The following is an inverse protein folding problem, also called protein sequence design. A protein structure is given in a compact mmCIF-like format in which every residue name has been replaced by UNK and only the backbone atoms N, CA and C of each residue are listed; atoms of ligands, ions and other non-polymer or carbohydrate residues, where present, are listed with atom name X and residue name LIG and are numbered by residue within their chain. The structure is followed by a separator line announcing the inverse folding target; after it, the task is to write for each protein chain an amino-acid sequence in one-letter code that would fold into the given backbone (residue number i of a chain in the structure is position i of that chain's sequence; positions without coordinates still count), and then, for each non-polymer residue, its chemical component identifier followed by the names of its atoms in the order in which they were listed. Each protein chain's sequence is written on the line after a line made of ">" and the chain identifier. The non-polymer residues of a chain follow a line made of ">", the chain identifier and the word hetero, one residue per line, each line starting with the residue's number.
data_IF_386086252033
#
_entry.id   IF_386086252033
#
_cell.length_a   1.000
_cell.length_b   1.000
_cell.length_c   1.000
_cell.angle_alpha   90.00
_cell.angle_beta   90.00
_cell.angle_gamma   90.00
#
_symmetry.space_group_name_H-M   'P 1'
#
loop_
_entity.id
_entity.type
_entity.pdbx_description
1 polymer ?
#
# COMPACT_ATOMS: atom_id res chain seq x y z
N UNK A 1 -16.52 -36.46 30.45
CA UNK A 1 -16.21 -35.45 30.83
C UNK A 1 -15.95 -34.34 29.56
N UNK A 2 -16.65 -34.31 28.86
CA UNK A 2 -16.29 -33.11 27.80
C UNK A 2 -15.11 -31.74 28.74
N UNK A 3 -13.82 -32.24 28.73
CA UNK A 3 -12.84 -31.25 28.26
C UNK A 3 -13.60 -29.70 27.98
N UNK A 4 -14.31 -28.79 28.34
CA UNK A 4 -14.93 -28.09 27.66
C UNK A 4 -13.55 -26.70 27.33
N UNK A 5 -12.86 -26.71 26.45
CA UNK A 5 -11.98 -26.43 25.75
C UNK A 5 -11.80 -24.45 25.26
N UNK A 6 -11.99 -23.96 26.88
CA UNK A 6 -12.05 -22.56 26.54
C UNK A 6 -10.67 -21.84 25.82
N UNK A 7 -11.42 -21.48 25.15
CA UNK A 7 -10.25 -20.42 23.74
C UNK A 7 -10.31 -19.47 24.73
N UNK A 8 -9.27 -18.68 24.90
CA UNK A 8 -8.92 -17.25 25.97
C UNK A 8 -9.75 -16.85 24.33
N UNK A 9 -10.00 -15.30 24.54
CA UNK A 9 -10.52 -14.76 23.41
C UNK A 9 -9.20 -13.75 23.03
N UNK A 10 -8.84 -13.65 21.65
CA UNK A 10 -7.59 -12.43 21.53
C UNK A 10 -7.91 -10.99 21.47
N UNK A 11 -6.71 -10.51 22.23
CA UNK A 11 -7.04 -8.87 22.47
C UNK A 11 -7.16 -8.46 20.84
N UNK A 12 -7.84 -7.21 21.52
CA UNK A 12 -8.15 -6.59 20.32
C UNK A 12 -6.19 -6.10 19.51
N UNK A 13 -5.47 -5.87 19.99
CA UNK A 13 -4.17 -5.74 19.56
C UNK A 13 -3.54 -7.27 18.43
N UNK A 14 -3.82 -7.89 19.71
CA UNK A 14 -3.86 -9.83 18.33
C UNK A 14 -4.37 -9.79 17.57
N UNK A 15 -5.63 -9.06 17.33
CA UNK A 15 -6.79 -9.18 15.88
C UNK A 15 -6.38 -8.57 15.65
N UNK A 16 -6.02 -7.18 15.63
CA UNK A 16 -4.98 -6.36 14.27
C UNK A 16 -3.90 -7.12 13.64
N UNK A 17 -2.78 -7.21 14.55
CA UNK A 17 -1.74 -7.88 14.12
C UNK A 17 -1.98 -8.98 13.18
N UNK A 18 -3.07 -10.03 13.33
CA UNK A 18 -3.37 -10.82 12.79
C UNK A 18 -4.40 -10.63 11.52
N UNK A 19 -5.04 -9.32 11.61
CA UNK A 19 -5.20 -8.55 10.25
C UNK A 19 -4.30 -8.28 9.00
N UNK A 20 -3.76 -7.34 9.67
CA UNK A 20 -2.41 -6.86 8.80
C UNK A 20 -1.60 -8.28 8.26
N UNK A 21 -0.98 -9.32 9.38
CA UNK A 21 -0.58 -10.49 8.65
C UNK A 21 -1.35 -11.36 7.41
N UNK A 22 -2.41 -10.90 7.36
CA UNK A 22 -3.56 -11.69 6.57
C UNK A 22 -3.20 -10.51 5.52
N UNK A 23 -3.49 -9.35 5.34
CA UNK A 23 -3.36 -8.87 4.12
C UNK A 23 -1.74 -8.82 3.62
N UNK A 24 -0.83 -8.42 4.09
CA UNK A 24 0.89 -8.95 3.65
C UNK A 24 1.12 -10.16 2.84
N UNK A 25 0.15 -10.98 3.15
CA UNK A 25 0.50 -12.38 2.89
C UNK A 25 -0.60 -12.54 1.87
N UNK A 26 -1.11 -11.35 1.26
CA UNK A 26 -2.08 -11.64 0.19
C UNK A 26 -1.53 -11.71 -0.87
N UNK A 27 -2.28 -13.64 -2.02
CA UNK A 27 -1.40 -13.60 -3.06
C UNK A 27 -1.72 -12.47 -4.17
N UNK A 28 -0.81 -11.90 -4.90
CA UNK A 28 -0.31 -11.02 -5.92
C UNK A 28 -2.09 -10.80 -6.35
N UNK A 29 -2.48 -9.85 -6.94
CA UNK A 29 -3.53 -9.55 -7.28
C UNK A 29 -4.70 -9.33 -6.85
N UNK A 30 -4.71 -9.81 -5.75
CA UNK A 30 -5.66 -10.34 -4.83
C UNK A 30 -5.96 -9.43 -3.31
N UNK A 31 -5.28 -8.28 -3.03
CA UNK A 31 -5.17 -7.65 -2.13
C UNK A 31 -6.57 -7.27 -1.90
N UNK A 32 -7.57 -6.80 -2.89
CA UNK A 32 -9.03 -6.13 -2.28
C UNK A 32 -10.01 -7.39 -1.81
N UNK A 33 -9.61 -8.35 -2.12
CA UNK A 33 -10.29 -10.20 -1.98
C UNK A 33 -10.36 -10.03 -0.50
N UNK A 34 -9.00 -10.44 -0.15
CA UNK A 34 -8.26 -10.61 0.77
C UNK A 34 -9.09 -9.58 2.21
N UNK A 35 -8.35 -8.38 1.97
CA UNK A 35 -9.33 -6.94 2.39
C UNK A 35 -10.84 -7.28 2.76
N UNK A 36 -11.51 -7.26 2.15
CA UNK A 36 -12.81 -7.54 1.85
C UNK A 36 -13.14 -8.67 2.84
N UNK A 37 -12.67 -10.14 2.87
CA UNK A 37 -12.62 -11.24 4.00
C UNK A 37 -12.16 -10.64 5.34
N UNK A 38 -11.04 -9.84 5.22
CA UNK A 38 -10.48 -9.54 6.84
C UNK A 38 -11.42 -9.02 7.38
N UNK A 39 -11.97 -7.75 6.30
CA UNK A 39 -13.15 -6.99 7.20
C UNK A 39 -14.36 -7.45 7.65
N UNK A 40 -15.00 -8.71 7.21
CA UNK A 40 -15.90 -9.71 7.61
C UNK A 40 -15.51 -10.28 9.15
N UNK A 41 -14.36 -10.52 9.23
CA UNK A 41 -13.47 -11.27 10.24
C UNK A 41 -13.55 -10.42 11.46
N UNK A 42 -12.90 -9.34 11.39
CA UNK A 42 -12.58 -8.24 12.42
C UNK A 42 -13.43 -7.09 12.42
N UNK A 43 -13.38 -6.87 13.83
CA UNK A 43 -14.43 -5.71 14.29
C UNK A 43 -14.17 -4.49 13.56
N UNK A 44 -14.84 -3.70 13.20
CA UNK A 44 -14.37 -1.98 12.39
C UNK A 44 -13.47 -1.25 13.10
N UNK A 45 -13.57 -1.60 14.45
CA UNK A 45 -12.66 -0.69 15.64
C UNK A 45 -10.89 -1.11 15.61
N UNK A 46 -10.92 -2.59 15.62
CA UNK A 46 -9.53 -3.25 15.01
C UNK A 46 -9.34 -3.14 14.28
N UNK A 47 -9.31 -2.86 13.01
CA UNK A 47 -8.47 -2.07 11.87
C UNK A 47 -9.18 -1.13 11.37
N UNK A 48 -8.57 0.19 12.08
CA UNK A 48 -8.32 1.84 11.35
C UNK A 48 -7.80 2.28 10.42
N UNK A 49 -8.55 3.09 9.50
CA UNK A 49 -7.90 3.32 8.23
C UNK A 49 -6.62 3.64 8.22
N UNK A 50 -6.16 4.26 9.37
CA UNK A 50 -4.65 4.60 9.27
C UNK A 50 -3.77 3.13 9.00
N UNK A 51 -4.03 1.96 10.37
CA UNK A 51 -3.27 0.94 10.35
C UNK A 51 -3.46 0.16 8.52
N UNK A 52 -4.98 0.23 8.08
CA UNK A 52 -5.30 -0.36 6.77
C UNK A 52 -4.55 -0.07 5.90
N UNK A 53 -4.09 1.89 6.00
CA UNK A 53 -3.03 2.09 4.93
C UNK A 53 -1.82 2.05 4.91
N UNK A 54 -1.29 1.90 6.39
CA UNK A 54 0.06 1.27 6.38
C UNK A 54 0.52 -0.04 5.96
N UNK A 55 -0.57 -1.22 6.33
CA UNK A 55 -0.68 -2.10 5.64
C UNK A 55 -0.48 -2.58 4.36
N UNK A 56 -1.13 -1.86 3.41
CA UNK A 56 -1.32 -1.26 2.28
C UNK A 56 -0.09 -0.61 1.73
N UNK A 57 0.29 0.18 1.83
CA UNK A 57 1.37 0.43 1.58
C UNK A 57 2.75 -0.25 1.54
N UNK A 58 2.79 -1.14 2.59
CA UNK A 58 4.05 -2.12 2.98
C UNK A 58 3.84 -3.21 2.06
N UNK A 59 2.21 -3.67 1.75
CA UNK A 59 1.91 -4.42 0.46
C UNK A 59 2.74 -4.08 -0.94
N UNK A 60 1.71 -2.99 -0.89
CA UNK A 60 2.06 -2.54 -2.51
C UNK A 60 3.34 -2.52 -2.76
N UNK A 61 4.04 -1.62 -2.11
CA UNK A 61 6.11 -1.33 -2.30
C UNK A 61 6.43 -2.43 -2.29
N UNK A 62 6.11 -3.96 -1.48
CA UNK A 62 7.19 -5.11 -1.17
C UNK A 62 6.90 -5.67 -2.75
N UNK A 63 5.33 -5.80 -3.49
CA UNK A 63 5.37 -6.54 -4.85
C UNK A 63 5.61 -5.61 -5.68
N UNK A 64 6.04 -4.26 -5.33
CA UNK A 64 6.52 -3.63 -6.93
C UNK A 64 5.24 -2.94 -7.77
N UNK A 65 3.84 -3.21 -7.09
CA UNK A 65 2.86 -2.69 -8.01
C UNK A 65 2.75 -1.77 -9.00
N UNK A 66 2.67 -2.39 -9.86
CA UNK A 66 2.71 -1.72 -11.28
C UNK A 66 0.73 -1.11 -11.36
N UNK A 67 1.12 0.36 -11.92
CA UNK A 67 0.01 1.20 -11.68
C UNK A 67 -0.45 1.88 -13.57
N UNK A 68 -1.21 2.19 -13.69
CA UNK A 68 -1.39 3.29 -15.02
C UNK A 68 -1.36 4.89 -14.39
N UNK A 69 -0.70 5.42 -15.02
CA UNK A 69 -0.51 6.87 -15.18
C UNK A 69 -1.68 7.72 -16.03
N UNK A 70 -2.22 8.21 -14.78
CA UNK A 70 -3.21 9.54 -15.83
C UNK A 70 -3.09 10.16 -16.66
N UNK A 71 -3.46 10.25 -18.32
CA UNK A 71 -3.00 10.88 -19.06
C UNK A 71 -1.50 10.70 -20.15
N UNK A 72 -1.53 8.92 -19.76
CA UNK A 72 -0.23 8.83 -20.10
C UNK A 72 -0.20 6.92 -20.35
N UNK A 73 0.34 6.33 -21.42
CA UNK A 73 0.38 5.15 -22.11
C UNK A 73 1.42 4.39 -22.01
N UNK A 74 2.28 4.80 -20.35
CA UNK A 74 2.84 4.00 -19.39
C UNK A 74 2.38 4.06 -18.01
N UNK A 75 2.75 2.58 -17.62
CA UNK A 75 2.69 2.22 -16.31
C UNK A 75 3.86 2.66 -15.15
N UNK A 76 3.81 2.89 -14.24
CA UNK A 76 5.32 3.22 -13.23
C UNK A 76 4.85 2.49 -11.83
N UNK A 77 5.89 1.80 -11.68
CA UNK A 77 6.51 0.62 -10.18
C UNK A 77 6.38 1.47 -9.13
N UNK A 78 5.39 1.18 -8.12
CA UNK A 78 5.34 1.28 -6.70
C UNK A 78 6.32 0.81 -5.85
N UNK A 79 7.20 0.97 -5.25
CA UNK A 79 8.22 0.73 -4.96
C UNK A 79 8.85 1.58 -3.68
N UNK A 80 9.93 1.08 -2.98
CA UNK A 80 10.81 1.77 -2.06
C UNK A 80 12.20 2.73 -2.51
N UNK A 81 12.92 2.24 -3.95
CA UNK A 81 13.35 3.20 -4.64
C UNK A 81 13.34 4.16 -5.26
N UNK A 82 11.26 4.11 -5.86
CA UNK A 82 10.66 5.14 -6.11
C UNK A 82 9.98 6.04 -5.18
N UNK A 83 9.90 6.16 -3.68
CA UNK A 83 9.47 6.05 -2.77
C UNK A 83 9.62 7.76 -2.40
N UNK A 84 9.07 8.84 -2.63
CA UNK A 84 9.51 10.12 -1.59
C UNK A 84 9.36 10.21 -0.65
N UNK A 85 7.88 10.16 0.12
CA UNK A 85 7.26 9.48 1.09
C UNK A 85 6.16 8.50 1.16
N UNK A 86 5.77 8.10 2.25
CA UNK A 86 4.39 7.02 2.29
C UNK A 86 3.08 7.04 1.41
N UNK A 87 2.75 8.36 0.56
CA UNK A 87 1.82 8.38 -0.36
C UNK A 87 2.07 9.03 -1.81
N UNK A 88 3.57 9.63 -2.21
CA UNK A 88 4.02 9.93 -3.40
C UNK A 88 5.05 9.29 -3.62
N UNK A 89 5.73 9.04 -4.89
CA UNK A 89 6.29 8.43 -5.83
C UNK A 89 6.76 9.25 -7.30
N UNK A 90 8.11 8.34 -7.23
CA UNK A 90 8.71 9.20 -8.72
C UNK A 90 8.07 8.70 -9.97
N UNK A 91 7.75 9.49 -10.59
CA UNK A 91 7.59 9.18 -12.00
C UNK A 91 9.08 9.54 -13.36
N UNK A 92 9.42 8.83 -13.29
CA UNK A 92 11.01 9.36 -14.26
C UNK A 92 10.76 9.71 -15.43
N UNK A 93 9.37 8.79 -16.13
CA UNK A 93 9.44 9.21 -17.59
C UNK A 93 8.75 10.72 -18.15
N UNK A 94 8.10 11.10 -16.95
CA UNK A 94 7.18 12.72 -16.83
C UNK A 94 7.74 13.74 -16.13
N UNK A 95 8.87 13.13 -14.79
CA UNK A 95 10.01 14.14 -15.14
C UNK A 95 9.00 15.18 -13.39
N UNK A 96 8.28 14.17 -12.70
CA UNK A 96 7.29 14.67 -11.50
C UNK A 96 6.84 13.55 -10.46
N UNK A 97 6.69 13.99 -9.71
CA UNK A 97 6.17 13.20 -8.63
C UNK A 97 4.61 13.16 -8.58
N UNK A 98 4.36 11.79 -8.15
CA UNK A 98 2.83 11.59 -8.51
C UNK A 98 2.39 10.60 -6.76
N UNK A 99 1.10 11.74 -6.53
CA UNK A 99 0.02 11.19 -5.07
C UNK A 99 -0.14 10.12 -5.69
N UNK A 100 -0.32 8.83 -4.42
CA UNK A 100 -0.68 7.49 -4.86
C UNK A 100 -1.77 7.37 -3.67
N UNK A 101 -2.78 6.32 -3.87
CA UNK A 101 -4.09 5.56 -3.01
C UNK A 101 -3.80 4.32 -2.64
N UNK A 102 -3.09 4.13 -1.78
CA UNK A 102 -2.43 2.76 -1.32
C UNK A 102 -3.67 1.57 -1.41
N UNK A 103 -5.18 2.33 -0.52
CA UNK A 103 -6.51 1.65 -0.59
C UNK A 103 -7.33 1.50 -1.61
N UNK A 104 -7.13 2.59 -3.35
CA UNK A 104 -7.89 2.41 -4.51
C UNK A 104 -6.29 1.55 -5.28
N UNK A 105 -5.51 1.51 -5.24
CA UNK A 105 -4.52 1.30 -5.73
C UNK A 105 -4.27 2.23 -7.30
N UNK A 106 -4.70 3.15 -6.62
CA UNK A 106 -4.44 4.35 -8.24
C UNK A 106 -4.09 6.01 -7.84
N UNK A 107 -3.58 6.26 -9.07
CA UNK A 107 -2.55 7.36 -8.90
C UNK A 107 -3.49 8.83 -8.59
N UNK A 108 -3.54 9.45 -7.87
CA UNK A 108 -4.02 10.71 -7.67
C UNK A 108 -3.36 12.18 -8.65
N UNK A 109 -4.88 12.23 -9.33
CA UNK A 109 -4.34 13.03 -10.72
C UNK A 109 -4.25 14.49 -10.59
N UNK A 110 -4.95 14.50 -9.64
CA UNK A 110 -4.69 16.17 -8.99
C UNK A 110 -3.29 16.75 -8.11
N UNK A 111 -2.75 15.23 -7.74
CA UNK A 111 -1.21 15.39 -6.67
C UNK A 111 -0.12 15.12 -7.65
N UNK A 112 0.26 16.04 -7.88
CA UNK A 112 1.17 16.25 -8.50
C UNK A 112 2.18 17.39 -7.94
N UNK A 113 3.82 16.72 -7.86
CA UNK A 113 4.78 17.78 -7.52
C UNK A 113 5.62 17.84 -8.27
N UNK A 114 7.01 18.41 -8.29
CA UNK A 114 8.26 18.63 -9.08
C UNK A 114 8.92 17.89 -8.25
N UNK A 115 10.14 16.81 -8.58
CA UNK A 115 11.42 15.85 -8.08
C UNK A 115 11.81 17.03 -7.25
N UNK A 116 12.03 16.54 -5.95
CA UNK A 116 12.84 16.92 -5.05
C UNK A 116 14.45 16.74 -5.93
N UNK A 117 15.44 18.09 -5.13
CA UNK A 117 16.57 18.41 -6.30
C UNK A 117 17.81 16.70 -5.61
N UNK A 118 17.30 16.55 -3.97
CA UNK A 118 18.36 15.88 -4.02
C UNK A 118 18.12 14.46 -4.41
N UNK A 119 16.95 14.14 -5.54
CA UNK A 119 16.30 12.80 -5.72
C UNK A 119 17.02 12.99 -7.45
N UNK A 120 17.11 13.89 -7.81
CA UNK A 120 17.71 14.18 -9.32
C UNK A 120 18.71 13.79 -9.92
N UNK A 121 19.25 12.38 -10.22
CA UNK A 121 20.35 12.06 -10.61
C UNK A 121 21.16 12.76 -11.41
N UNK A 122 22.52 12.54 -11.60
CA UNK A 122 23.18 13.04 -12.76
C UNK A 122 22.83 12.66 -14.01
N UNK A 123 22.50 11.27 -13.98
CA UNK A 123 22.17 10.63 -15.27
C UNK A 123 20.87 11.55 -16.02
N UNK A 124 19.97 11.70 -15.20
CA UNK A 124 18.79 12.44 -15.26
C UNK A 124 18.94 13.56 -15.52
N UNK A 125 20.23 14.51 -14.92
CA UNK A 125 20.28 16.28 -15.85
C UNK A 125 20.65 15.86 -16.52
N UNK A 126 21.57 15.08 -17.59
CA UNK A 126 21.84 14.64 -18.68
C UNK A 126 21.02 14.22 -19.96
N UNK A 127 19.99 14.15 -19.38
CA UNK A 127 18.68 13.78 -20.32
C UNK A 127 17.59 14.89 -21.07
#
# INVERSE_FOLDING_TARGET
>A
MAEEWAYEEASDEEKLQIAQRFLLASPPGQIHEVLRDVAKLVPAHVLPDAALRGALHAYNVKNCLPVDVPDADYKILICEEGEVDAAHYVDPISNRVLGFDHIKQQIVAEDVAEIPEDRVTDFEKER
#
